data_IF_245474352616
#
_entry.id   IF_245474352616
#
_cell.length_a   1.000
_cell.length_b   1.000
_cell.length_c   1.000
_cell.angle_alpha   90.00
_cell.angle_beta   90.00
_cell.angle_gamma   90.00
#
_symmetry.space_group_name_H-M   'P 1'
#
loop_
_entity.id
_entity.type
_entity.pdbx_description
1 polymer ?
#
# COMPACT_ATOMS: atom_id res chain seq x y z
N UNK A 1 -5.77 -7.55 -5.46
CA UNK A 1 -6.26 -6.64 -6.73
C UNK A 1 -7.68 -6.68 -5.68
N UNK A 2 -8.08 -5.14 -5.33
CA UNK A 2 -9.28 -4.34 -5.13
C UNK A 2 -9.97 -4.47 -6.49
N UNK A 3 -11.45 -5.33 -6.11
CA UNK A 3 -12.12 -5.59 -6.61
C UNK A 3 -12.82 -3.98 -6.65
N UNK A 4 -12.81 -3.54 -8.32
CA UNK A 4 -13.45 -2.25 -8.54
C UNK A 4 -14.95 -2.16 -8.31
N UNK A 5 -15.40 -1.16 -7.46
CA UNK A 5 -16.74 -1.36 -7.49
C UNK A 5 -17.47 -1.11 -9.12
N UNK A 6 -17.67 -1.60 -10.28
CA UNK A 6 -18.10 -1.32 -11.68
C UNK A 6 -19.63 -0.63 -11.30
N UNK A 7 -20.40 -0.51 -10.61
CA UNK A 7 -21.69 -0.32 -10.50
C UNK A 7 -21.68 1.80 -10.64
N UNK A 8 -20.06 1.80 -10.25
CA UNK A 8 -20.34 3.89 -10.21
C UNK A 8 -19.18 4.01 -11.08
N UNK A 9 -18.52 3.30 -12.08
CA UNK A 9 -18.10 3.98 -13.12
C UNK A 9 -18.61 4.62 -13.75
N UNK A 10 -18.20 6.06 -13.98
CA UNK A 10 -18.30 6.32 -15.06
C UNK A 10 -17.25 6.72 -16.09
N UNK A 11 -17.36 6.03 -17.26
CA UNK A 11 -16.64 5.99 -18.15
C UNK A 11 -16.48 6.91 -18.96
N UNK A 12 -15.43 7.87 -19.15
CA UNK A 12 -15.72 8.84 -19.87
C UNK A 12 -14.59 8.01 -21.31
N UNK A 13 -15.45 8.18 -22.29
CA UNK A 13 -14.66 7.92 -23.56
C UNK A 13 -13.97 8.83 -24.13
N UNK A 14 -12.38 8.71 -23.99
CA UNK A 14 -12.04 9.65 -24.96
C UNK A 14 -12.38 9.85 -26.64
N UNK A 15 -12.05 10.88 -27.19
CA UNK A 15 -12.17 11.61 -28.64
C UNK A 15 -11.66 10.29 -29.26
N UNK A 16 -11.38 9.17 -29.88
CA UNK A 16 -10.45 8.54 -30.33
C UNK A 16 -10.68 8.28 -31.96
N UNK A 17 -10.14 9.03 -32.92
CA UNK A 17 -10.37 8.84 -34.24
C UNK A 17 -10.03 7.71 -34.47
N UNK A 18 -10.94 6.72 -34.73
CA UNK A 18 -10.71 5.58 -35.14
C UNK A 18 -11.65 5.20 -36.52
N UNK A 19 -10.59 4.83 -37.41
CA UNK A 19 -11.67 4.56 -38.68
C UNK A 19 -12.08 3.10 -38.81
N UNK A 20 -13.29 3.03 -38.58
CA UNK A 20 -14.43 2.42 -38.75
C UNK A 20 -14.15 0.39 -39.48
N UNK A 21 -12.63 0.39 -39.80
CA UNK A 21 -12.46 -0.74 -40.67
C UNK A 21 -11.67 -2.12 -40.02
N UNK A 22 -11.48 -2.03 -38.35
CA UNK A 22 -10.77 -2.77 -37.81
C UNK A 22 -11.51 -3.13 -36.21
N UNK A 23 -12.95 -3.73 -36.31
CA UNK A 23 -13.18 -3.60 -34.84
C UNK A 23 -12.23 -4.35 -33.64
N UNK A 24 -11.32 -5.28 -34.65
CA UNK A 24 -10.36 -6.07 -33.48
C UNK A 24 -9.60 -5.09 -32.65
N UNK A 25 -9.22 -4.21 -33.28
CA UNK A 25 -8.00 -3.30 -32.71
C UNK A 25 -7.85 -2.45 -31.43
N UNK A 26 -7.10 -3.18 -30.45
CA UNK A 26 -6.97 -2.62 -29.55
C UNK A 26 -6.66 -0.99 -30.02
N UNK A 27 -7.49 -0.35 -28.55
CA UNK A 27 -7.38 1.30 -28.48
C UNK A 27 -7.09 1.34 -27.01
N UNK A 28 -5.77 2.33 -26.51
CA UNK A 28 -5.62 2.49 -25.27
C UNK A 28 -7.30 3.75 -24.63
N UNK A 29 -7.40 3.67 -23.45
CA UNK A 29 -8.24 4.08 -23.06
C UNK A 29 -8.16 4.71 -21.57
N UNK A 30 -8.79 5.62 -21.04
CA UNK A 30 -9.36 5.93 -19.75
C UNK A 30 -10.64 6.03 -19.09
N UNK A 31 -10.72 5.53 -18.15
CA UNK A 31 -12.17 5.97 -17.38
C UNK A 31 -11.79 6.52 -16.19
N UNK A 32 -12.97 7.32 -14.94
CA UNK A 32 -12.32 6.99 -13.75
C UNK A 32 -13.97 6.02 -13.10
N UNK A 33 -13.32 5.40 -12.07
CA UNK A 33 -13.97 4.67 -11.23
C UNK A 33 -14.16 5.32 -9.68
N UNK A 34 -14.74 4.60 -8.56
CA UNK A 34 -14.56 5.26 -7.27
C UNK A 34 -13.68 3.66 -6.63
N UNK A 35 -12.68 4.22 -5.77
CA UNK A 35 -12.61 3.31 -5.01
C UNK A 35 -13.73 2.45 -4.14
N UNK A 36 -13.82 1.21 -3.88
CA UNK A 36 -14.86 0.76 -3.09
C UNK A 36 -14.58 0.47 -1.69
N UNK A 37 -13.47 0.74 -0.98
CA UNK A 37 -12.93 1.03 0.22
C UNK A 37 -13.06 2.57 0.38
N UNK A 38 -12.80 3.82 -0.07
CA UNK A 38 -12.31 5.14 0.24
C UNK A 38 -13.45 5.64 -0.58
N UNK A 39 -13.97 5.44 -1.85
CA UNK A 39 -15.04 6.29 -2.59
C UNK A 39 -14.24 7.36 -3.50
N UNK A 40 -12.63 7.46 -2.69
CA UNK A 40 -12.23 8.41 -4.02
C UNK A 40 -11.96 8.24 -5.55
N UNK A 41 -11.78 9.38 -6.21
CA UNK A 41 -11.85 8.68 -7.47
C UNK A 41 -10.61 8.17 -8.22
N UNK A 42 -10.69 7.08 -9.13
CA UNK A 42 -9.68 6.58 -9.38
C UNK A 42 -9.55 6.85 -10.63
N UNK A 43 -8.28 7.11 -11.50
CA UNK A 43 -8.20 7.14 -13.64
C UNK A 43 -7.98 6.07 -13.26
N UNK A 44 -8.28 4.93 -14.52
CA UNK A 44 -7.89 4.05 -15.23
C UNK A 44 -7.48 4.18 -16.27
N UNK A 45 -6.28 3.55 -16.43
CA UNK A 45 -6.18 3.73 -17.94
C UNK A 45 -5.99 1.91 -18.65
N UNK A 46 -6.41 1.46 -19.54
CA UNK A 46 -6.76 0.44 -20.32
C UNK A 46 -6.76 0.47 -21.55
N UNK A 47 -6.28 -1.18 -22.37
CA UNK A 47 -6.53 -1.74 -23.52
C UNK A 47 -7.90 -1.44 -23.53
N UNK A 48 -8.51 -2.00 -24.88
CA UNK A 48 -9.77 -2.49 -25.08
C UNK A 48 -10.09 -2.95 -26.53
N UNK A 49 -11.04 -3.70 -26.98
CA UNK A 49 -11.32 -3.62 -28.40
C UNK A 49 -12.34 -2.76 -28.67
N UNK A 50 -11.80 -1.80 -29.85
CA UNK A 50 -12.66 -0.19 -29.90
C UNK A 50 -14.24 -0.86 -30.52
N UNK A 51 -14.87 -1.76 -30.88
CA UNK A 51 -15.93 -2.79 -31.05
C UNK A 51 -16.41 -2.77 -29.69
N UNK A 52 -15.98 -2.49 -28.45
CA UNK A 52 -16.56 -2.89 -27.08
C UNK A 52 -16.58 -1.71 -26.36
N UNK A 53 -15.42 -0.51 -26.60
CA UNK A 53 -15.51 0.94 -26.55
C UNK A 53 -16.88 1.57 -27.58
N UNK A 54 -16.88 1.60 -28.50
CA UNK A 54 -18.19 2.20 -28.93
C UNK A 54 -19.49 1.97 -28.99
N UNK A 55 -19.13 0.02 -28.58
CA UNK A 55 -20.91 -0.04 -27.92
C UNK A 55 -21.07 -0.41 -26.41
N UNK A 56 -20.41 0.16 -25.57
CA UNK A 56 -20.23 0.70 -24.17
C UNK A 56 -21.23 1.65 -23.90
N UNK A 57 -21.25 2.87 -25.19
CA UNK A 57 -21.98 4.01 -25.42
C UNK A 57 -23.44 3.77 -25.18
N UNK A 58 -23.80 2.68 -25.75
CA UNK A 58 -24.92 2.18 -26.32
C UNK A 58 -26.04 1.54 -25.39
N UNK A 59 -25.18 0.73 -24.14
CA UNK A 59 -25.62 -0.38 -23.60
C UNK A 59 -25.83 0.74 -22.39
N UNK A 60 -27.56 0.50 -22.09
CA UNK A 60 -28.13 1.15 -20.81
C UNK A 60 -27.70 0.30 -20.00
N UNK A 61 -27.79 -1.08 -19.86
CA UNK A 61 -27.62 -2.11 -18.72
C UNK A 61 -26.10 -2.45 -18.45
N UNK A 62 -25.78 -1.62 -16.84
CA UNK A 62 -24.28 -1.89 -16.70
C UNK A 62 -23.95 -3.33 -16.03
N UNK A 63 -24.92 -4.42 -16.28
CA UNK A 63 -24.76 -5.79 -16.17
C UNK A 63 -24.10 -6.65 -16.86
N UNK A 64 -24.43 -5.80 -18.60
CA UNK A 64 -24.04 -6.80 -20.23
C UNK A 64 -22.31 -6.11 -20.02
N UNK A 65 -22.42 -4.89 -19.87
CA UNK A 65 -20.98 -3.93 -19.42
C UNK A 65 -20.14 -4.56 -19.15
N UNK A 66 -20.81 -4.75 -17.60
CA UNK A 66 -19.81 -5.67 -16.58
C UNK A 66 -18.88 -6.74 -16.96
N UNK A 67 -20.12 -7.77 -17.59
CA UNK A 67 -19.25 -8.91 -17.91
C UNK A 67 -18.46 -9.01 -19.22
N UNK A 68 -18.98 -7.86 -20.04
CA UNK A 68 -17.93 -7.60 -21.20
C UNK A 68 -16.62 -6.88 -21.00
N UNK A 69 -16.27 -6.00 -19.83
CA UNK A 69 -15.42 -5.18 -19.34
C UNK A 69 -14.95 -6.41 -18.97
N UNK A 70 -14.92 -7.15 -17.93
CA UNK A 70 -13.91 -8.31 -17.28
C UNK A 70 -13.18 -9.10 -17.88
N UNK A 71 -13.72 -9.52 -19.48
CA UNK A 71 -13.29 -10.43 -20.36
C UNK A 71 -12.25 -9.63 -20.94
N UNK A 72 -12.14 -8.40 -21.56
CA UNK A 72 -11.53 -7.77 -22.82
C UNK A 72 -11.01 -6.57 -22.10
N UNK A 73 -11.09 -6.36 -21.12
CA UNK A 73 -10.45 -4.84 -20.79
C UNK A 73 -9.21 -5.01 -20.28
N UNK A 74 -7.64 -4.95 -20.55
CA UNK A 74 -6.66 -4.94 -19.91
C UNK A 74 -6.36 -3.52 -19.30
N UNK A 75 -6.17 -3.31 -17.90
CA UNK A 75 -6.07 -2.48 -17.13
C UNK A 75 -4.34 -2.27 -17.37
N UNK A 76 -3.73 -1.40 -17.72
CA UNK A 76 -2.50 -1.05 -17.93
C UNK A 76 -2.07 -0.26 -16.76
N UNK A 77 -3.10 1.03 -16.15
CA UNK A 77 -2.07 1.77 -15.19
C UNK A 77 -3.52 2.51 -14.19
N UNK A 78 -3.44 2.91 -13.03
CA UNK A 78 -4.45 3.92 -12.24
C UNK A 78 -3.66 4.50 -11.35
N UNK A 79 -4.37 5.78 -11.34
CA UNK A 79 -3.78 6.89 -10.36
C UNK A 79 -5.00 7.33 -9.46
N UNK A 80 -4.80 8.08 -8.23
CA UNK A 80 -3.67 7.57 -8.02
C UNK A 80 -2.87 6.42 -7.40
N UNK A 81 -1.37 6.15 -7.62
CA UNK A 81 -0.85 5.06 -6.86
C UNK A 81 -0.66 5.13 -5.61
N UNK A 82 -0.81 4.45 -4.90
CA UNK A 82 -0.53 4.53 -3.46
C UNK A 82 0.97 4.27 -3.70
N UNK A 83 2.00 5.18 -2.89
CA UNK A 83 3.22 5.33 -2.75
C UNK A 83 3.61 4.43 -1.60
N UNK A 84 3.85 3.00 -1.68
CA UNK A 84 3.35 2.35 -0.54
C UNK A 84 5.16 1.64 -0.54
N UNK A 85 6.14 1.84 0.34
CA UNK A 85 7.24 1.45 0.67
C UNK A 85 7.16 0.16 0.90
N UNK A 86 7.99 -0.93 0.05
CA UNK A 86 8.11 -2.33 0.13
C UNK A 86 9.44 -2.54 -0.52
N UNK A 87 10.07 -3.48 -0.20
CA UNK A 87 11.45 -3.95 -0.02
C UNK A 87 11.47 -5.50 0.16
N UNK A 88 12.30 -6.46 -0.71
CA UNK A 88 12.15 -7.25 -0.64
C UNK A 88 13.09 -8.06 0.46
N UNK A 89 14.45 -7.37 1.19
CA UNK A 89 15.52 -7.63 2.35
C UNK A 89 14.13 -7.77 3.33
N UNK A 90 13.00 -7.13 3.41
CA UNK A 90 12.34 -7.16 4.40
C UNK A 90 11.51 -8.46 4.50
N UNK A 91 11.65 -9.25 5.66
CA UNK A 91 10.55 -10.78 5.66
C UNK A 91 9.25 -10.27 5.53
N UNK A 92 8.57 -11.18 5.04
CA UNK A 92 7.21 -11.19 4.10
C UNK A 92 6.37 -10.81 5.38
N UNK A 93 6.53 -11.30 6.11
CA UNK A 93 5.21 -10.87 7.48
C UNK A 93 5.09 -9.86 7.47
N UNK A 94 6.44 -9.04 8.28
CA UNK A 94 7.01 -7.55 8.43
C UNK A 94 6.22 -6.94 7.16
N UNK A 95 6.89 -7.21 6.03
CA UNK A 95 6.69 -6.47 4.70
C UNK A 95 4.89 -6.10 4.79
N UNK A 96 4.22 -7.12 4.93
CA UNK A 96 2.79 -7.68 4.74
C UNK A 96 2.10 -6.48 6.11
N UNK A 97 2.46 -6.27 6.81
CA UNK A 97 1.97 -5.60 8.32
C UNK A 97 1.83 -4.03 7.51
N UNK A 98 3.39 -4.18 7.24
CA UNK A 98 3.64 -2.59 6.90
C UNK A 98 3.39 -1.96 5.83
N UNK A 99 3.12 -3.04 4.90
CA UNK A 99 1.94 -1.97 3.82
C UNK A 99 0.80 -1.97 4.23
N UNK A 100 -0.12 -2.73 5.14
CA UNK A 100 -1.14 -2.78 5.40
C UNK A 100 -1.42 -1.50 6.43
N UNK A 101 -0.36 -0.76 6.79
CA UNK A 101 -0.33 0.25 7.86
C UNK A 101 -0.15 1.27 6.95
N UNK A 102 0.80 1.39 6.14
CA UNK A 102 0.89 2.32 5.31
C UNK A 102 -0.48 2.64 4.41
N UNK A 103 -1.46 1.84 4.14
CA UNK A 103 -2.07 1.66 3.39
C UNK A 103 -3.34 2.62 3.60
N UNK A 104 -3.46 2.08 5.67
CA UNK A 104 -4.35 3.07 6.51
C UNK A 104 -4.30 4.19 6.65
N UNK A 105 -3.11 4.62 6.75
CA UNK A 105 -2.23 6.32 6.84
C UNK A 105 -2.90 6.60 5.64
N UNK A 106 -2.05 6.28 4.65
CA UNK A 106 -2.96 7.17 3.35
C UNK A 106 -4.15 7.27 2.73
N UNK A 107 -5.50 6.29 3.16
CA UNK A 107 -6.27 6.23 2.77
C UNK A 107 -6.87 7.20 4.34
N UNK A 108 -6.62 8.23 4.94
CA UNK A 108 -6.72 8.73 6.28
C UNK A 108 -7.53 7.81 7.35
N UNK A 109 -7.02 6.66 8.08
CA UNK A 109 -8.08 5.62 8.89
C UNK A 109 -7.89 6.50 10.31
N UNK A 110 -8.44 5.72 10.88
CA UNK A 110 -8.54 6.17 12.58
C UNK A 110 -6.94 6.19 12.96
N UNK A 111 -6.24 7.35 13.29
CA UNK A 111 -4.90 7.65 13.45
C UNK A 111 -4.35 6.56 14.52
N UNK A 112 -5.26 6.50 15.87
CA UNK A 112 -4.74 4.99 16.47
C UNK A 112 -4.55 3.81 16.02
N UNK A 113 -5.33 3.41 15.07
CA UNK A 113 -5.34 2.17 14.58
C UNK A 113 -3.88 2.11 13.78
N UNK A 114 -3.61 3.04 13.14
CA UNK A 114 -2.53 3.51 12.27
C UNK A 114 -1.18 3.53 13.07
N UNK A 115 -1.25 3.57 14.49
CA UNK A 115 0.10 4.16 15.99
C UNK A 115 0.30 2.69 16.36
N UNK A 116 -1.12 1.94 16.27
CA UNK A 116 -1.18 0.63 17.17
C UNK A 116 -0.96 -0.32 15.95
N UNK A 117 -1.26 -0.23 14.67
CA UNK A 117 -0.25 -1.04 13.59
C UNK A 117 1.21 -0.79 13.37
N UNK A 118 1.67 0.34 13.74
CA UNK A 118 3.23 0.53 13.49
C UNK A 118 3.74 -0.31 14.72
N UNK A 119 3.34 0.14 16.01
CA UNK A 119 3.63 -0.75 17.21
C UNK A 119 3.85 -2.92 16.61
N UNK A 120 2.71 -3.41 16.20
CA UNK A 120 2.96 -4.24 15.80
C UNK A 120 3.91 -4.94 14.55
N UNK A 121 3.84 -3.76 13.69
CA UNK A 121 5.46 -4.09 12.70
C UNK A 121 6.84 -4.24 13.47
N UNK A 122 6.98 -3.10 14.46
CA UNK A 122 7.73 -3.22 15.20
C UNK A 122 8.04 -4.45 15.89
N UNK A 123 7.23 -4.73 16.68
CA UNK A 123 6.80 -6.14 17.51
C UNK A 123 7.77 -7.78 16.49
N UNK A 124 7.05 -7.21 15.15
CA UNK A 124 7.67 -8.69 14.33
C UNK A 124 8.62 -8.35 13.99
N UNK A 125 8.79 -6.89 13.55
CA UNK A 125 10.27 -7.23 13.11
C UNK A 125 11.68 -7.21 13.77
N UNK A 126 11.15 -6.85 14.99
CA UNK A 126 12.20 -7.07 16.79
C UNK A 126 12.43 -8.49 16.68
N UNK A 127 11.23 -9.46 16.54
CA UNK A 127 11.39 -10.99 16.61
C UNK A 127 12.25 -11.58 15.80
N UNK A 128 12.06 -10.74 14.22
CA UNK A 128 12.51 -11.41 13.35
C UNK A 128 14.00 -11.22 13.42
N UNK A 129 14.63 -10.20 14.00
CA UNK A 129 15.82 -9.67 14.09
C UNK A 129 16.28 -10.68 15.24
N UNK A 130 15.67 -11.21 15.95
CA UNK A 130 15.81 -12.28 17.06
C UNK A 130 16.06 -11.46 18.41
N UNK A 131 15.61 -10.26 18.35
CA UNK A 131 15.44 -10.02 20.19
C UNK A 131 14.47 -10.93 20.85
N UNK A 132 15.39 -11.09 21.89
CA UNK A 132 14.98 -11.61 23.35
C UNK A 132 14.14 -11.13 24.15
N UNK A 133 13.14 -11.86 25.57
CA UNK A 133 12.86 -10.96 26.20
C UNK A 133 11.29 -11.27 26.25
N UNK A 134 10.28 -10.83 27.22
CA UNK A 134 9.20 -11.09 26.99
C UNK A 134 8.27 -10.13 26.80
N UNK A 135 8.39 -8.87 26.68
CA UNK A 135 7.77 -7.30 26.67
C UNK A 135 8.68 -7.14 25.14
N UNK A 136 7.94 -6.52 24.25
CA UNK A 136 8.70 -5.53 23.29
C UNK A 136 10.37 -4.26 23.78
N UNK A 137 9.83 -3.85 25.03
CA UNK A 137 11.33 -3.03 25.43
C UNK A 137 11.93 -4.22 25.10
N UNK A 138 12.27 -5.19 26.24
CA UNK A 138 13.38 -6.29 26.70
C UNK A 138 13.95 -6.17 25.26
N UNK A 139 12.98 -6.65 24.12
CA UNK A 139 13.78 -6.91 22.70
C UNK A 139 14.23 -6.16 22.34
N UNK A 140 13.76 -4.97 22.46
CA UNK A 140 14.42 -3.62 21.93
C UNK A 140 15.42 -3.69 22.24
N UNK A 141 15.99 -3.94 24.08
CA UNK A 141 17.22 -3.57 24.81
C UNK A 141 18.21 -5.07 24.12
N UNK A 142 17.64 -5.83 24.11
CA UNK A 142 18.30 -6.92 23.85
C UNK A 142 18.90 -6.79 22.57
N UNK A 143 17.98 -6.28 21.58
CA UNK A 143 18.95 -6.11 19.85
C UNK A 143 19.81 -4.78 20.28
N UNK A 144 19.59 -3.69 21.00
CA UNK A 144 20.70 -2.90 21.20
C UNK A 144 21.92 -3.63 21.65
N UNK A 145 21.83 -4.70 22.92
CA UNK A 145 23.16 -4.77 23.86
C UNK A 145 23.74 -6.09 22.58
N UNK A 146 23.01 -6.49 21.98
CA UNK A 146 23.55 -7.55 21.05
C UNK A 146 24.66 -6.06 19.87
N UNK A 147 24.07 -5.23 19.46
CA UNK A 147 25.07 -4.37 18.48
C UNK A 147 24.10 -4.52 17.15
N UNK A 148 22.80 -5.38 16.91
CA UNK A 148 22.19 -5.41 16.09
C UNK A 148 21.43 -3.85 15.42
N UNK A 149 20.81 -2.62 17.02
CA UNK A 149 20.69 -1.54 16.80
C UNK A 149 21.39 -0.64 17.33
N UNK A 150 21.59 0.88 16.51
CA UNK A 150 22.27 1.48 17.34
C UNK A 150 21.23 1.68 18.14
N UNK A 151 21.77 3.25 19.31
CA UNK A 151 21.34 3.54 19.91
C UNK A 151 20.26 4.76 19.96
N UNK A 152 20.61 5.22 18.17
CA UNK A 152 19.35 6.05 17.64
C UNK A 152 18.16 5.04 17.71
N UNK A 153 18.33 4.03 17.10
CA UNK A 153 17.46 3.34 16.54
C UNK A 153 16.68 2.47 17.85
N UNK A 154 17.14 2.23 18.90
CA UNK A 154 16.31 1.70 20.08
C UNK A 154 15.61 3.00 20.68
N UNK A 155 16.20 4.27 20.82
CA UNK A 155 15.08 5.62 21.06
C UNK A 155 13.95 5.58 20.02
N UNK A 156 14.15 5.53 18.58
CA UNK A 156 12.87 5.74 18.59
C UNK A 156 11.74 4.39 18.06
N UNK A 157 12.26 3.09 18.20
CA UNK A 157 11.82 1.46 18.87
C UNK A 157 11.04 1.99 19.89
N UNK A 158 11.51 2.76 20.83
CA UNK A 158 11.08 3.00 22.32
C UNK A 158 10.29 3.90 21.55
N UNK A 159 10.24 5.41 21.17
CA UNK A 159 9.01 6.14 21.40
C UNK A 159 7.77 5.42 20.37
N UNK A 160 8.17 4.43 19.12
CA UNK A 160 6.69 3.93 18.48
C UNK A 160 6.19 2.79 19.47
N UNK A 161 6.71 2.29 20.59
CA UNK A 161 6.37 1.48 21.41
C UNK A 161 5.62 2.25 22.41
N UNK A 162 5.55 3.53 22.56
CA UNK A 162 5.15 4.30 23.75
C UNK A 162 3.88 4.67 23.23
N UNK A 163 3.97 5.50 22.03
CA UNK A 163 2.75 5.77 20.88
C UNK A 163 2.10 4.74 20.82
N UNK A 164 2.59 3.66 20.49
CA UNK A 164 1.39 2.53 20.15
C UNK A 164 0.75 2.01 21.77
N UNK A 165 1.06 2.03 22.53
CA UNK A 165 0.80 1.84 23.69
C UNK A 165 -0.43 3.03 23.80
N UNK A 166 0.12 4.31 24.37
CA UNK A 166 -0.99 5.19 24.58
C UNK A 166 -2.04 5.01 23.34
N UNK A 167 -2.42 5.16 22.02
CA UNK A 167 -3.09 4.85 21.23
C UNK A 167 -3.82 3.65 21.36
N UNK A 168 -3.58 2.51 22.34
CA UNK A 168 -4.26 1.31 22.45
C UNK A 168 -5.20 1.47 23.78
N UNK A 169 -5.04 2.96 24.56
CA UNK A 169 -5.94 3.09 26.19
C UNK A 169 -6.11 4.61 25.29
N UNK A 170 -5.73 5.30 25.14
CA UNK A 170 -6.66 6.66 24.29
C UNK A 170 -6.82 7.03 23.28
N UNK A 171 -8.10 7.51 22.80
CA UNK A 171 -8.07 7.65 21.44
C UNK A 171 -7.72 9.12 20.89
N UNK A 172 -6.96 9.78 21.55
CA UNK A 172 -6.46 10.91 21.18
C UNK A 172 -4.98 11.17 20.23
N UNK A 173 -4.73 10.54 18.95
CA UNK A 173 -4.06 10.32 17.99
C UNK A 173 -4.12 11.34 16.67
N UNK A 174 -3.31 12.32 16.98
CA UNK A 174 -3.72 13.28 15.47
C UNK A 174 -3.30 12.36 14.51
N UNK A 175 -3.86 12.81 13.13
CA UNK A 175 -3.14 12.34 11.65
C UNK A 175 -1.27 12.14 11.15
N UNK A 176 -1.06 13.88 12.07
CA UNK A 176 0.53 14.20 11.57
C UNK A 176 1.10 12.95 12.67
N UNK A 177 0.86 12.80 14.21
CA UNK A 177 1.36 11.90 14.88
C UNK A 177 1.40 10.47 14.03
N UNK A 178 0.12 9.89 13.63
CA UNK A 178 0.04 8.89 12.70
C UNK A 178 1.73 8.94 11.70
N UNK A 179 1.49 9.76 10.62
CA UNK A 179 2.25 9.41 9.64
C UNK A 179 3.43 9.62 9.80
N UNK A 180 3.96 10.57 11.33
CA UNK A 180 5.46 10.44 11.74
C UNK A 180 5.59 9.04 12.50
N UNK A 181 4.54 8.54 12.71
CA UNK A 181 4.98 6.76 13.18
C UNK A 181 5.17 6.02 12.71
N UNK A 182 4.71 6.12 11.15
CA UNK A 182 5.01 5.33 9.80
C UNK A 182 6.16 5.52 9.59
N UNK A 183 6.42 6.84 9.10
CA UNK A 183 8.00 7.42 9.01
C UNK A 183 9.67 6.61 9.76
N UNK A 184 8.74 6.84 10.79
CA UNK A 184 9.47 6.23 11.43
C UNK A 184 9.94 4.55 11.65
N UNK A 185 8.39 3.99 11.74
CA UNK A 185 8.42 2.72 11.30
C UNK A 185 9.27 1.95 10.38
N UNK A 186 9.17 3.08 8.76
CA UNK A 186 9.94 3.39 7.59
C UNK A 186 11.46 3.37 7.66
N UNK A 187 12.05 4.10 8.32
CA UNK A 187 13.25 4.29 8.79
C UNK A 187 13.86 2.77 9.85
N UNK A 188 13.31 2.44 10.38
CA UNK A 188 13.58 1.25 11.34
C UNK A 188 13.69 0.12 10.42
N UNK A 189 12.90 -0.08 9.40
CA UNK A 189 12.85 -1.29 8.65
C UNK A 189 13.92 -1.20 7.42
N UNK A 190 14.17 -0.06 7.49
CA UNK A 190 15.32 0.18 5.90
C UNK A 190 16.83 0.19 6.79
N UNK A 191 16.58 0.54 7.89
CA UNK A 191 18.55 0.26 8.97
C UNK A 191 18.63 -1.41 9.08
N UNK A 192 16.86 -1.75 9.42
CA UNK A 192 17.45 -3.35 10.07
C UNK A 192 17.57 -4.29 9.00
N UNK A 193 17.21 -3.82 7.54
CA UNK A 193 16.99 -4.87 6.90
C UNK A 193 17.23 -4.97 5.53
N UNK A 194 17.01 -3.23 5.03
CA UNK A 194 17.06 -3.00 3.69
C UNK A 194 18.46 -2.77 3.28
N UNK A 195 19.35 -2.10 4.84
CA UNK A 195 20.67 -1.48 4.39
C UNK A 195 21.37 -2.63 4.27
N UNK A 196 21.47 -3.54 5.53
CA UNK A 196 22.53 -4.29 5.66
C UNK A 196 22.51 -5.75 4.35
N UNK A 197 21.06 -5.48 3.76
CA UNK A 197 21.38 -6.50 2.81
C UNK A 197 21.65 -5.82 1.39
N UNK A 198 21.45 -4.49 0.84
CA UNK A 198 22.54 -3.54 -0.14
C UNK A 198 24.57 -3.71 0.33
N UNK A 199 24.30 -3.59 1.58
CA UNK A 199 25.88 -3.64 1.72
C UNK A 199 26.67 -5.13 1.13
N UNK A 200 25.72 -6.10 1.66
CA UNK A 200 25.73 -7.65 1.45
C UNK A 200 26.04 -7.75 -0.11
N UNK A 201 25.00 -7.59 -0.86
CA UNK A 201 25.16 -7.49 -2.12
C UNK A 201 25.92 -6.61 -2.98
N UNK A 202 26.94 -5.30 -2.72
CA UNK A 202 27.94 -5.18 -3.18
C UNK A 202 29.10 -5.91 -2.65
N UNK A 203 28.96 -6.07 -1.26
CA UNK A 203 30.51 -7.52 -1.67
C UNK A 203 30.47 -8.35 -2.01
N UNK A 204 29.28 -8.89 -3.25
CA UNK A 204 29.37 -10.34 -3.70
C UNK A 204 29.65 -9.50 -5.45
N UNK A 205 29.89 -8.50 -5.45
CA UNK A 205 30.34 -8.01 -6.55
C UNK A 205 31.36 -8.19 -6.64
#
# INVERSE_FOLDING_TARGET
>A
LASIDESRAVVSTPSVKVTERFPDTLVDGWGTASCPKCFQPVLIIFKAPYLLVSKSRELKDNTQLKVLLQKHVEIIDWFPKLDIFSHPAIPEKVRNLFRDVQRAEKQKFNPPLVVVGCRSVLEEAVKTLGGQGDTLYDKIEDLYKQGVITRVLKDWATIIRKYGNKAAHEIETTQEEATEMVEFTKIFLEYTFVLPWQVEQKRLQ
#
